data_IF_663866576552
#
_entry.id   IF_663866576552
#
_cell.length_a   1.000
_cell.length_b   1.000
_cell.length_c   1.000
_cell.angle_alpha   90.00
_cell.angle_beta   90.00
_cell.angle_gamma   90.00
#
_symmetry.space_group_name_H-M   'P 1'
#
loop_
_entity.id
_entity.type
_entity.pdbx_description
1 polymer ?
#
# COMPACT_ATOMS: atom_id res chain seq x y z
N UNK A 1 -28.27 -2.04 21.53
CA UNK A 1 -28.06 -2.69 20.63
C UNK A 1 -27.46 -2.11 19.47
N UNK A 2 -28.25 -0.48 19.17
CA UNK A 2 -27.75 0.00 18.06
C UNK A 2 -26.10 0.64 17.85
N UNK A 3 -25.53 0.25 19.11
CA UNK A 3 -23.95 0.19 18.76
C UNK A 3 -23.43 -1.10 18.03
N UNK A 4 -23.99 -2.31 17.96
CA UNK A 4 -23.49 -3.52 17.52
C UNK A 4 -23.82 -3.20 16.23
N UNK A 5 -24.76 -3.37 15.78
CA UNK A 5 -25.01 -2.93 14.08
C UNK A 5 -23.64 -1.82 13.31
N UNK A 6 -23.36 -0.79 13.81
CA UNK A 6 -22.69 -0.40 13.09
C UNK A 6 -21.15 -0.54 13.00
N UNK A 7 -20.92 -1.41 13.98
CA UNK A 7 -19.56 -2.53 13.67
C UNK A 7 -19.29 -3.76 13.10
N UNK A 8 -20.01 -4.41 12.70
CA UNK A 8 -20.60 -5.30 12.13
C UNK A 8 -19.69 -5.00 10.43
N UNK A 9 -20.21 -4.35 9.76
CA UNK A 9 -19.74 -4.07 7.96
C UNK A 9 -18.31 -3.37 8.18
N UNK A 10 -17.84 -2.94 9.18
CA UNK A 10 -16.26 -2.29 8.73
C UNK A 10 -15.64 -4.15 9.87
N UNK A 11 -16.21 -4.33 10.67
CA UNK A 11 -15.41 -5.78 11.25
C UNK A 11 -15.66 -6.82 10.13
N UNK A 12 -16.56 -6.92 8.86
CA UNK A 12 -17.09 -7.84 8.15
C UNK A 12 -15.82 -7.80 6.84
N UNK A 13 -15.46 -6.21 6.48
CA UNK A 13 -15.14 -5.49 5.42
C UNK A 13 -13.51 -6.08 5.94
N UNK A 14 -12.99 -5.81 7.35
CA UNK A 14 -11.43 -5.72 7.91
C UNK A 14 -10.92 -6.88 7.34
N UNK A 15 -12.01 -8.31 8.20
CA UNK A 15 -11.96 -9.53 8.03
C UNK A 15 -11.90 -10.09 6.51
N UNK A 16 -12.39 -10.14 5.50
CA UNK A 16 -12.53 -10.26 4.26
C UNK A 16 -11.20 -9.75 3.28
N UNK A 17 -10.91 -8.40 3.75
CA UNK A 17 -9.67 -7.83 3.43
C UNK A 17 -8.41 -8.62 3.22
N UNK A 18 -8.39 -8.89 4.91
CA UNK A 18 -7.35 -10.05 5.40
C UNK A 18 -7.39 -11.57 4.50
N UNK A 19 -8.40 -11.82 4.54
CA UNK A 19 -8.49 -13.29 3.76
C UNK A 19 -8.36 -13.13 2.40
N UNK A 20 -9.14 -12.03 1.32
CA UNK A 20 -8.34 -11.52 0.28
C UNK A 20 -7.20 -12.08 0.30
N UNK A 21 -6.24 -11.27 0.92
CA UNK A 21 -4.32 -11.25 0.79
C UNK A 21 -3.91 -12.99 0.73
N UNK A 22 -5.02 -13.10 1.71
CA UNK A 22 -4.49 -15.11 2.16
C UNK A 22 -4.90 -15.58 0.78
N UNK A 23 -6.07 -15.47 0.10
CA UNK A 23 -6.18 -16.01 -1.10
C UNK A 23 -5.15 -15.45 -2.19
N UNK A 24 -5.12 -14.50 -2.56
CA UNK A 24 -4.18 -13.92 -3.63
C UNK A 24 -2.63 -14.52 -3.21
N UNK A 25 -2.36 -15.16 -1.59
CA UNK A 25 -0.88 -15.99 -1.41
C UNK A 25 -1.36 -17.00 -2.39
N UNK A 26 -2.29 -17.61 -1.83
CA UNK A 26 -2.41 -19.00 -1.96
C UNK A 26 -2.38 -19.25 -3.71
N UNK A 27 -2.86 -18.42 -4.33
CA UNK A 27 -2.80 -18.10 -5.73
C UNK A 27 -1.30 -18.05 -6.83
N UNK A 28 -0.77 -16.88 -5.94
CA UNK A 28 0.42 -16.76 -6.19
C UNK A 28 0.65 -18.10 -6.00
N UNK A 29 0.79 -19.13 -5.03
CA UNK A 29 2.04 -20.22 -4.36
C UNK A 29 1.45 -21.86 -5.59
N UNK A 30 -0.04 -21.42 -6.23
CA UNK A 30 -0.67 -22.79 -6.68
C UNK A 30 -1.56 -22.64 -7.79
N UNK A 31 -1.32 -21.06 -8.38
CA UNK A 31 -1.39 -20.66 -9.44
C UNK A 31 -3.18 -21.25 -9.89
N UNK A 32 -3.88 -21.82 -8.51
CA UNK A 32 -4.85 -22.21 -8.62
C UNK A 32 -6.35 -21.07 -8.63
N UNK A 33 -6.99 -20.75 -10.08
CA UNK A 33 -8.04 -19.95 -10.33
C UNK A 33 -9.33 -19.55 -9.30
N UNK A 34 -9.66 -20.77 -8.67
CA UNK A 34 -10.56 -20.45 -7.43
C UNK A 34 -9.83 -19.76 -6.67
N UNK A 35 -8.60 -19.92 -6.22
CA UNK A 35 -8.37 -18.58 -5.00
C UNK A 35 -8.51 -17.29 -5.75
N UNK A 36 -8.02 -17.00 -7.05
CA UNK A 36 -8.27 -16.14 -7.44
C UNK A 36 -9.54 -15.53 -7.26
N UNK A 37 -10.33 -16.41 -7.98
CA UNK A 37 -11.71 -15.69 -8.07
C UNK A 37 -12.28 -15.78 -6.62
N UNK A 38 -12.61 -16.12 -5.54
CA UNK A 38 -12.81 -16.78 -4.29
C UNK A 38 -11.52 -15.05 -3.68
N UNK A 39 -10.67 -14.69 -3.57
CA UNK A 39 -10.08 -13.25 -3.50
C UNK A 39 -10.96 -12.29 -3.65
N UNK A 40 -11.17 -12.09 -5.16
CA UNK A 40 -12.13 -11.27 -5.48
C UNK A 40 -13.61 -11.43 -5.01
N UNK A 41 -14.42 -12.10 -4.68
CA UNK A 41 -15.11 -12.68 -4.47
C UNK A 41 -15.32 -11.42 -2.83
N UNK A 42 -14.16 -11.81 -1.92
CA UNK A 42 -13.94 -11.15 -0.75
C UNK A 42 -13.65 -9.43 -1.02
N UNK A 43 -13.02 -9.03 -1.99
CA UNK A 43 -13.14 -7.65 -1.99
C UNK A 43 -13.73 -7.06 -2.52
N UNK A 44 -15.33 -7.74 -3.53
CA UNK A 44 -16.47 -7.09 -3.52
C UNK A 44 -17.06 -7.19 -2.41
N UNK A 45 -17.16 -7.96 -1.43
CA UNK A 45 -17.56 -8.10 -0.24
C UNK A 45 -17.07 -6.96 0.70
N UNK A 46 -15.93 -6.68 0.52
CA UNK A 46 -15.36 -5.68 1.35
C UNK A 46 -15.73 -4.06 1.11
N UNK A 47 -15.89 -3.89 -0.70
CA UNK A 47 -16.45 -3.10 -1.15
C UNK A 47 -18.16 -3.02 -0.63
N UNK A 48 -19.02 -3.75 -0.99
CA UNK A 48 -20.68 -3.91 -0.16
C UNK A 48 -20.35 -3.30 0.99
N UNK A 49 -19.81 -3.82 2.06
CA UNK A 49 -19.69 -3.57 3.42
C UNK A 49 -19.04 -2.02 3.73
N UNK A 50 -18.71 -1.66 2.77
CA UNK A 50 -17.83 -0.12 3.00
C UNK A 50 -18.81 0.34 2.55
N UNK A 51 -19.47 0.81 1.11
CA UNK A 51 -20.56 0.77 0.85
C UNK A 51 -21.84 1.37 1.48
N UNK A 52 -22.42 0.23 2.50
CA UNK A 52 -23.59 -0.21 3.31
C UNK A 52 -23.47 0.32 4.59
N UNK A 53 -21.94 0.61 5.35
CA UNK A 53 -21.54 1.60 6.21
C UNK A 53 -21.37 2.93 6.26
N UNK A 54 -21.46 3.40 4.95
CA UNK A 54 -21.35 5.10 4.85
C UNK A 54 -22.29 5.08 4.60
N UNK A 55 -23.12 4.46 4.09
CA UNK A 55 -24.97 4.34 3.61
C UNK A 55 -25.46 4.87 5.51
N UNK A 56 -25.01 3.84 6.11
CA UNK A 56 -25.70 3.92 7.81
C UNK A 56 -25.20 5.08 8.67
N UNK A 57 -24.03 5.40 8.36
CA UNK A 57 -23.34 6.53 8.87
C UNK A 57 -23.78 7.79 8.00
N UNK A 58 -24.22 7.96 7.28
CA UNK A 58 -24.62 9.30 6.51
C UNK A 58 -24.63 10.37 7.15
N UNK A 59 -25.32 10.27 8.22
CA UNK A 59 -26.11 11.70 9.16
C UNK A 59 -24.45 12.09 10.12
N UNK A 60 -23.41 11.33 9.69
CA UNK A 60 -22.43 11.61 10.87
C UNK A 60 -21.06 11.26 9.66
N UNK A 61 -20.95 12.36 9.26
CA UNK A 61 -19.75 12.74 8.26
C UNK A 61 -19.28 13.34 8.88
N UNK A 62 -18.04 13.26 8.71
CA UNK A 62 -16.64 14.17 8.74
C UNK A 62 -16.13 14.59 7.26
N UNK A 63 -16.25 15.78 7.13
CA UNK A 63 -15.74 16.13 5.54
C UNK A 63 -14.07 16.71 5.88
N UNK A 64 -13.50 16.43 4.68
CA UNK A 64 -12.46 16.94 5.30
C UNK A 64 -11.81 17.27 3.70
N UNK A 65 -10.46 17.76 3.42
CA UNK A 65 -10.04 18.18 2.23
C UNK A 65 -9.80 16.93 1.34
N UNK A 66 -9.11 16.06 2.14
CA UNK A 66 -8.61 14.55 1.90
C UNK A 66 -9.32 13.86 0.95
N UNK A 67 -10.94 13.84 2.00
CA UNK A 67 -12.14 12.75 1.78
C UNK A 67 -12.64 13.35 0.30
N UNK A 68 -12.78 15.17 0.24
CA UNK A 68 -13.33 15.73 -1.08
C UNK A 68 -12.54 15.15 -2.22
N UNK A 69 -11.08 15.12 -2.10
CA UNK A 69 -9.89 15.12 -3.22
C UNK A 69 -10.25 13.53 -3.96
N UNK A 70 -10.65 12.72 -2.81
CA UNK A 70 -10.53 11.21 -3.03
C UNK A 70 -12.07 11.01 -3.90
N UNK A 71 -13.17 11.73 -3.07
CA UNK A 71 -14.71 11.66 -4.06
C UNK A 71 -14.51 11.88 -5.09
N UNK A 72 -13.50 13.57 -6.05
CA UNK A 72 -13.36 13.60 -7.25
C UNK A 72 -12.75 12.74 -8.14
N UNK A 73 -11.40 12.19 -7.26
CA UNK A 73 -10.89 10.67 -8.06
C UNK A 73 -11.91 9.53 -8.38
N UNK A 74 -12.81 9.15 -7.37
CA UNK A 74 -13.22 8.45 -7.73
C UNK A 74 -14.29 8.55 -8.75
N UNK A 75 -15.18 9.47 -8.74
CA UNK A 75 -16.05 10.42 -9.56
C UNK A 75 -15.69 9.93 -10.81
N UNK A 76 -14.08 10.80 -11.24
CA UNK A 76 -13.41 11.03 -12.57
C UNK A 76 -13.18 9.54 -12.87
N UNK A 77 -12.12 8.40 -12.47
CA UNK A 77 -11.93 7.53 -12.70
C UNK A 77 -12.92 6.92 -13.40
N UNK A 78 -14.21 6.38 -12.32
CA UNK A 78 -15.42 5.92 -12.66
C UNK A 78 -16.29 6.18 -14.12
N UNK A 79 -16.50 7.95 -14.50
CA UNK A 79 -16.70 8.50 -15.42
C UNK A 79 -16.06 7.62 -16.62
N UNK A 80 -14.18 7.96 -16.42
CA UNK A 80 -13.56 7.57 -18.09
C UNK A 80 -13.77 5.93 -17.93
N UNK A 81 -13.75 5.26 -17.28
CA UNK A 81 -14.24 4.10 -17.17
C UNK A 81 -15.44 3.35 -17.85
N UNK A 82 -16.35 4.06 -17.63
CA UNK A 82 -18.12 3.87 -18.65
C UNK A 82 -17.60 4.63 -19.89
N UNK A 83 -16.92 5.85 -20.04
CA UNK A 83 -16.88 6.39 -21.23
C UNK A 83 -16.21 5.82 -22.40
N UNK A 84 -14.84 5.29 -22.06
CA UNK A 84 -14.13 3.82 -22.73
C UNK A 84 -14.66 2.87 -22.91
N UNK A 85 -15.78 2.21 -22.04
CA UNK A 85 -16.53 0.81 -21.53
C UNK A 85 -15.10 -0.15 -21.54
N UNK A 86 -14.19 0.20 -20.02
CA UNK A 86 -13.20 -0.38 -19.62
C UNK A 86 -13.72 -0.54 -18.37
N UNK A 87 -15.10 -0.80 -18.14
CA UNK A 87 -15.88 -1.14 -16.60
C UNK A 87 -15.86 -1.86 -17.01
N UNK A 88 -15.94 -2.47 -18.18
CA UNK A 88 -16.46 -3.97 -17.97
C UNK A 88 -15.11 -5.02 -18.23
N UNK A 89 -13.83 -4.47 -17.82
CA UNK A 89 -12.81 -5.03 -17.86
C UNK A 89 -12.70 -6.20 -16.36
N UNK A 90 -12.51 -7.34 -16.34
CA UNK A 90 -12.46 -7.88 -14.97
C UNK A 90 -11.77 -7.60 -13.83
N UNK A 91 -12.54 -7.32 -13.03
CA UNK A 91 -12.55 -6.78 -11.66
C UNK A 91 -11.79 -5.21 -12.13
N UNK A 92 -12.25 -4.72 -12.89
CA UNK A 92 -12.44 -2.51 -12.91
C UNK A 92 -13.18 -1.88 -11.42
N UNK A 93 -14.42 -2.64 -11.07
CA UNK A 93 -15.10 -1.39 -10.11
C UNK A 93 -14.73 -1.73 -9.11
N UNK A 94 -13.69 -3.10 -8.70
CA UNK A 94 -12.85 -3.36 -7.48
C UNK A 94 -12.00 -2.33 -7.67
N UNK A 95 -10.82 -2.69 -8.23
CA UNK A 95 -9.74 -2.24 -8.82
C UNK A 95 -9.63 -0.25 -8.23
N UNK A 96 -11.03 -0.02 -8.89
CA UNK A 96 -10.96 1.65 -9.12
C UNK A 96 -11.54 1.65 -7.42
N UNK A 97 -12.59 1.67 -6.89
CA UNK A 97 -13.05 1.63 -5.96
C UNK A 97 -12.61 1.70 -4.54
N UNK A 98 -12.20 0.36 -4.72
CA UNK A 98 -11.36 -0.18 -3.03
C UNK A 98 -10.79 0.44 -2.44
N UNK A 99 -10.15 0.89 -2.38
CA UNK A 99 -9.22 1.88 -2.06
C UNK A 99 -9.57 3.29 -1.53
N UNK A 100 -9.78 3.78 -2.20
CA UNK A 100 -10.42 5.54 -1.85
C UNK A 100 -11.55 5.26 -1.05
N UNK A 101 -12.74 4.47 -1.30
CA UNK A 101 -13.55 3.86 -0.35
C UNK A 101 -13.37 3.01 0.72
N UNK A 102 -12.48 2.51 0.87
CA UNK A 102 -11.89 1.92 2.20
C UNK A 102 -11.18 3.58 3.04
N UNK A 103 -10.36 4.36 2.25
CA UNK A 103 -9.63 5.53 3.07
C UNK A 103 -10.91 6.10 3.68
N UNK A 104 -12.23 6.35 3.45
CA UNK A 104 -12.87 7.46 3.14
C UNK A 104 -14.17 6.70 5.05
N UNK A 105 -14.04 5.14 4.29
CA UNK A 105 -14.60 4.62 5.61
C UNK A 105 -14.17 4.09 7.15
N UNK A 106 -12.80 4.15 6.47
CA UNK A 106 -11.82 3.60 8.14
C UNK A 106 -11.60 5.07 8.49
N UNK A 107 -11.78 6.22 7.99
CA UNK A 107 -11.27 7.94 8.32
C UNK A 107 -12.76 8.15 9.49
N UNK A 108 -13.73 7.46 8.47
CA UNK A 108 -14.94 8.40 9.15
C UNK A 108 -15.23 7.01 10.24
N UNK A 109 -15.15 5.73 10.36
CA UNK A 109 -15.52 5.01 11.48
C UNK A 109 -14.14 5.30 12.72
N UNK A 110 -13.37 5.38 12.13
CA UNK A 110 -11.64 5.84 13.44
C UNK A 110 -12.15 7.05 14.05
N UNK A 111 -12.72 8.07 13.51
CA UNK A 111 -13.41 9.40 13.83
C UNK A 111 -14.48 9.26 15.00
N UNK A 112 -15.52 8.20 14.96
CA UNK A 112 -16.71 7.67 15.68
C UNK A 112 -16.39 6.91 16.85
N UNK A 113 -15.51 5.96 16.13
CA UNK A 113 -15.25 4.95 17.31
C UNK A 113 -14.32 4.35 17.26
N UNK A 114 -13.71 3.48 17.94
CA UNK A 114 -12.81 2.99 18.45
C UNK A 114 -11.88 1.64 17.61
N UNK A 115 -11.48 1.75 16.34
CA UNK A 115 -11.09 0.80 15.66
C UNK A 115 -10.13 -0.57 16.45
N UNK A 116 -9.79 0.02 17.10
CA UNK A 116 -8.43 -1.08 17.95
C UNK A 116 -9.24 -2.19 18.44
N UNK A 117 -10.47 -2.28 19.08
CA UNK A 117 -11.11 -3.02 20.03
C UNK A 117 -11.63 -4.09 18.69
N UNK A 118 -12.08 -3.87 17.40
CA UNK A 118 -12.06 -4.80 16.03
C UNK A 118 -10.74 -5.34 15.64
N UNK A 119 -9.88 -4.96 15.30
CA UNK A 119 -8.43 -4.76 14.32
C UNK A 119 -7.50 -5.32 15.03
N UNK A 120 -6.90 -4.68 16.69
CA UNK A 120 -5.89 -4.52 17.13
C UNK A 120 -4.90 -6.31 16.80
N UNK A 121 -5.82 -7.40 17.46
CA UNK A 121 -5.65 -8.93 17.55
C UNK A 121 -5.34 -9.60 16.38
N UNK A 122 -6.09 -8.89 15.02
CA UNK A 122 -6.35 -10.06 14.08
C UNK A 122 -5.15 -8.88 12.87
N UNK A 123 -5.14 -8.38 13.12
CA UNK A 123 -3.63 -7.53 12.16
C UNK A 123 -2.48 -7.87 12.65
N UNK A 124 -2.37 -8.30 14.29
CA UNK A 124 -0.82 -8.50 14.79
C UNK A 124 -0.90 -10.27 14.10
N UNK A 125 -1.78 -11.14 14.48
CA UNK A 125 -1.72 -12.48 13.85
C UNK A 125 -1.66 -12.91 12.46
N UNK A 126 -2.36 -11.66 11.71
CA UNK A 126 -2.20 -11.99 10.67
C UNK A 126 -0.71 -11.65 9.98
N UNK A 127 -0.33 -10.77 10.62
CA UNK A 127 0.52 -10.23 10.15
C UNK A 127 2.26 -11.59 10.21
N UNK A 128 2.20 -12.20 11.54
CA UNK A 128 2.52 -13.42 11.77
C UNK A 128 2.78 -14.05 11.10
N UNK A 129 1.36 -14.59 11.31
CA UNK A 129 0.71 -15.93 9.94
C UNK A 129 1.25 -15.25 8.68
N UNK A 130 1.71 -14.66 7.90
CA UNK A 130 2.05 -13.94 6.34
C UNK A 130 3.42 -14.65 7.35
N UNK A 131 4.18 -13.85 7.77
CA UNK A 131 5.35 -13.64 7.97
C UNK A 131 6.09 -15.50 8.25
N UNK A 132 5.25 -16.70 9.11
CA UNK A 132 5.51 -17.85 9.08
C UNK A 132 5.28 -18.33 7.74
N UNK A 133 4.22 -18.39 6.93
CA UNK A 133 4.33 -18.58 5.46
C UNK A 133 5.43 -18.35 4.48
N UNK A 134 5.71 -16.75 4.71
CA UNK A 134 7.15 -16.62 3.56
C UNK A 134 8.25 -17.14 4.13
N UNK A 135 8.53 -17.77 5.23
CA UNK A 135 9.79 -18.30 5.68
C UNK A 135 9.99 -19.61 4.62
N UNK A 136 9.21 -20.77 4.73
CA UNK A 136 9.63 -21.67 3.62
C UNK A 136 9.59 -20.98 2.30
N UNK A 137 8.69 -20.43 1.77
CA UNK A 137 8.80 -19.96 0.55
C UNK A 137 9.96 -19.22 -0.05
N UNK A 138 10.70 -18.35 1.09
CA UNK A 138 11.67 -18.01 0.54
C UNK A 138 13.26 -18.95 0.42
N UNK A 139 13.00 -20.08 1.51
CA UNK A 139 13.54 -20.96 1.71
C UNK A 139 13.81 -21.50 0.51
N UNK A 140 12.37 -21.94 -0.50
CA UNK A 140 12.29 -23.22 -1.62
C UNK A 140 13.06 -21.93 -2.79
N UNK A 141 12.55 -20.83 -2.55
CA UNK A 141 13.16 -19.54 -4.01
C UNK A 141 15.03 -19.15 -3.70
N UNK A 142 15.35 -19.65 -2.39
CA UNK A 142 16.73 -19.46 -2.12
C UNK A 142 17.22 -20.61 -2.65
N UNK A 143 16.70 -21.74 -2.47
CA UNK A 143 17.09 -23.07 -3.08
C UNK A 143 17.35 -23.33 -4.29
N UNK A 144 16.82 -22.19 -5.46
CA UNK A 144 16.54 -22.34 -6.75
C UNK A 144 15.59 -23.09 -7.07
N UNK A 145 14.75 -24.03 -6.20
CA UNK A 145 13.70 -24.32 -6.87
C UNK A 145 12.32 -23.40 -6.97
N UNK A 146 12.19 -22.59 -6.31
CA UNK A 146 10.75 -21.60 -6.50
C UNK A 146 10.70 -20.39 -7.31
N UNK A 147 9.79 -20.18 -7.67
CA UNK A 147 9.11 -18.74 -8.84
C UNK A 147 9.54 -17.89 -8.15
N UNK A 148 10.00 -16.99 -8.74
CA UNK A 148 10.77 -15.17 -8.27
C UNK A 148 9.16 -14.85 -7.93
N UNK A 149 8.14 -15.29 -8.57
CA UNK A 149 7.03 -13.98 -8.65
C UNK A 149 6.48 -14.29 -7.28
N UNK A 150 6.31 -15.92 -6.77
CA UNK A 150 5.41 -16.07 -4.95
C UNK A 150 5.95 -15.31 -4.56
N UNK A 151 7.69 -14.71 -4.26
CA UNK A 151 7.88 -14.55 -3.31
C UNK A 151 8.67 -12.90 -3.24
N UNK A 152 8.09 -11.87 -4.48
CA UNK A 152 7.94 -10.84 -4.70
C UNK A 152 6.38 -10.07 -3.92
N UNK A 153 5.54 -11.09 -4.41
CA UNK A 153 4.04 -10.94 -3.42
C UNK A 153 3.95 -10.54 -2.22
N UNK A 154 5.14 -11.52 -1.37
CA UNK A 154 5.22 -11.53 0.19
C UNK A 154 5.84 -10.33 0.46
N UNK A 155 6.77 -9.63 -0.29
CA UNK A 155 7.27 -8.47 0.23
C UNK A 155 6.28 -7.58 0.35
N UNK A 156 5.83 -7.60 -0.63
CA UNK A 156 4.45 -6.04 -0.90
C UNK A 156 3.61 -6.21 0.42
N UNK A 157 2.89 -7.67 0.65
CA UNK A 157 1.94 -7.89 1.59
C UNK A 157 2.61 -7.57 2.94
N UNK A 158 4.08 -7.66 3.14
CA UNK A 158 5.07 -7.48 4.30
C UNK A 158 4.63 -6.16 5.06
N UNK A 159 4.96 -5.62 3.99
CA UNK A 159 5.66 -4.09 3.80
C UNK A 159 4.09 -3.34 3.95
N UNK A 160 3.22 -3.64 3.23
CA UNK A 160 1.69 -2.60 3.18
C UNK A 160 0.74 -3.01 4.55
N UNK A 161 0.96 -4.32 5.18
CA UNK A 161 0.29 -4.34 6.32
C UNK A 161 1.26 -4.13 7.38
N UNK A 162 2.46 -3.99 7.92
CA UNK A 162 3.17 -3.40 8.38
C UNK A 162 2.61 -2.29 9.18
N UNK A 163 2.18 -1.23 8.62
CA UNK A 163 1.81 0.15 9.49
C UNK A 163 0.62 0.04 9.93
N UNK A 164 -0.54 -1.10 9.23
CA UNK A 164 -1.60 -1.50 10.18
C UNK A 164 -1.52 -2.35 11.83
N UNK A 165 -0.37 -3.00 11.52
CA UNK A 165 0.34 -3.28 13.32
C UNK A 165 0.72 -2.08 13.89
N UNK A 166 1.08 -1.43 13.43
CA UNK A 166 1.86 -0.51 14.37
C UNK A 166 0.65 0.68 14.87
N UNK A 167 -0.24 1.35 13.62
CA UNK A 167 -1.06 1.42 14.34
C UNK A 167 -1.51 0.98 15.56
N UNK A 168 -2.55 -0.26 14.91
CA UNK A 168 -3.33 -0.93 15.99
C UNK A 168 -2.89 -1.36 17.42
N UNK A 169 -1.26 -1.93 17.57
CA UNK A 169 -0.66 -2.47 18.81
C UNK A 169 -0.37 -1.36 19.28
N UNK A 170 -0.25 -1.78 20.74
CA UNK A 170 0.18 -1.23 21.85
C UNK A 170 1.31 -1.78 22.35
N UNK A 171 1.86 -2.63 22.26
CA UNK A 171 2.71 -3.23 22.78
C UNK A 171 4.25 -3.19 21.96
N UNK A 172 4.99 -2.43 22.98
CA UNK A 172 5.96 -2.50 22.17
C UNK A 172 6.86 -3.73 21.94
N UNK A 173 6.74 -4.73 22.25
CA UNK A 173 7.37 -5.89 21.71
C UNK A 173 7.39 -6.40 20.27
N UNK A 174 5.94 -6.09 19.94
CA UNK A 174 5.27 -6.91 18.64
C UNK A 174 5.53 -6.21 17.84
N UNK A 175 5.70 -4.50 17.94
CA UNK A 175 5.94 -3.56 16.94
C UNK A 175 7.08 -3.89 16.72
N UNK A 176 7.99 -3.80 17.54
CA UNK A 176 9.70 -3.96 17.39
C UNK A 176 10.24 -5.50 16.62
N UNK A 177 9.00 -6.41 17.08
CA UNK A 177 9.48 -7.80 16.35
C UNK A 177 8.62 -7.79 14.87
N UNK A 178 8.07 -7.36 14.68
CA UNK A 178 7.24 -6.50 13.10
C UNK A 178 7.79 -5.82 12.62
N UNK A 179 8.91 -5.15 12.79
CA UNK A 179 9.56 -3.89 11.95
C UNK A 179 10.87 -4.99 11.44
N UNK A 180 11.39 -5.72 12.57
CA UNK A 180 12.48 -6.84 12.01
C UNK A 180 12.19 -7.98 11.19
N UNK A 181 11.01 -8.30 11.75
CA UNK A 181 10.61 -9.30 10.37
C UNK A 181 10.47 -9.04 9.12
N UNK A 182 9.84 -7.39 9.27
CA UNK A 182 9.28 -6.55 8.10
C UNK A 182 10.58 -6.83 6.90
N UNK A 183 11.98 -6.15 7.38
CA UNK A 183 12.79 -6.17 7.24
C UNK A 183 13.57 -7.32 6.33
N UNK A 184 13.67 -8.44 7.32
CA UNK A 184 13.94 -10.00 7.06
C UNK A 184 13.88 -10.05 6.01
N UNK A 185 12.10 -10.10 5.95
CA UNK A 185 11.40 -10.87 4.68
C UNK A 185 11.24 -9.67 3.11
N UNK A 186 11.32 -8.75 3.30
CA UNK A 186 11.86 -8.01 2.44
C UNK A 186 12.83 -8.00 1.97
N UNK A 187 14.30 -8.40 2.80
CA UNK A 187 15.48 -8.53 1.97
C UNK A 187 15.88 -9.89 1.41
N UNK A 188 15.82 -10.83 2.16
CA UNK A 188 15.34 -12.01 1.68
C UNK A 188 14.42 -12.34 0.01
N UNK A 189 13.38 -11.28 0.02
CA UNK A 189 13.10 -11.63 -1.07
C UNK A 189 13.28 -10.81 -2.00
N UNK A 190 14.24 -10.63 -2.44
CA UNK A 190 15.28 -10.04 -3.29
C UNK A 190 14.61 -9.15 -3.76
N UNK A 191 13.27 -8.18 -3.83
CA UNK A 191 12.71 -7.21 -4.02
C UNK A 191 13.32 -5.67 -3.84
N UNK A 192 14.47 -5.37 -4.68
CA UNK A 192 14.62 -4.15 -4.48
C UNK A 192 14.00 -2.86 -3.96
N UNK A 193 12.86 -2.33 -4.64
CA UNK A 193 12.56 -1.05 -4.52
C UNK A 193 11.14 -1.35 -2.99
N UNK A 194 10.40 -2.82 -3.20
CA UNK A 194 9.64 -2.88 -1.64
C UNK A 194 11.18 -2.85 -0.34
N UNK A 195 11.72 -3.62 -0.89
CA UNK A 195 12.66 -3.16 0.48
C UNK A 195 13.30 -1.80 1.00
N UNK A 196 13.89 -0.99 -0.37
CA UNK A 196 14.15 0.42 -0.12
C UNK A 196 13.30 1.16 0.12
N UNK A 197 12.14 1.50 -0.35
CA UNK A 197 10.52 1.79 0.10
C UNK A 197 10.63 1.30 1.94
N UNK A 198 10.62 0.11 2.32
CA UNK A 198 10.72 -0.33 3.91
C UNK A 198 12.02 0.26 4.21
N UNK A 199 12.75 0.20 4.28
CA UNK A 199 14.00 0.70 5.06
C UNK A 199 14.24 2.73 5.12
N UNK A 200 13.49 3.27 4.33
CA UNK A 200 13.98 4.41 3.74
C UNK A 200 12.67 4.70 4.87
N UNK A 201 11.46 4.17 4.77
CA UNK A 201 10.30 4.60 5.16
C UNK A 201 10.13 4.18 6.80
N UNK A 202 10.83 3.22 7.64
CA UNK A 202 11.53 3.00 8.62
C UNK A 202 12.39 3.54 9.08
N UNK A 203 13.29 4.37 8.13
CA UNK A 203 14.45 5.19 9.11
C UNK A 203 13.60 6.52 9.38
N UNK A 204 13.13 6.83 8.25
CA UNK A 204 12.14 8.26 8.45
C UNK A 204 10.99 8.45 9.89
N UNK A 205 10.48 7.24 10.00
CA UNK A 205 9.26 6.97 10.67
C UNK A 205 10.24 6.99 12.46
N UNK A 206 11.57 6.17 12.42
CA UNK A 206 12.09 6.13 13.06
C UNK A 206 12.75 7.82 13.79
N UNK A 207 13.03 8.76 12.81
CA UNK A 207 13.50 9.84 12.90
C UNK A 207 12.91 10.56 13.52
N UNK A 208 11.41 10.77 12.99
CA UNK A 208 10.62 11.49 13.12
C UNK A 208 9.81 11.07 14.54
N UNK A 209 9.88 9.67 14.92
CA UNK A 209 9.69 9.10 16.35
C UNK A 209 10.82 9.88 17.22
N UNK A 210 11.88 9.91 16.82
CA UNK A 210 12.61 10.23 18.05
C UNK A 210 12.64 11.63 18.36
N UNK A 211 12.12 12.53 17.29
CA UNK A 211 11.61 13.66 17.28
C UNK A 211 10.87 14.21 18.14
N UNK A 212 9.87 13.42 18.25
CA UNK A 212 8.48 13.80 18.86
C UNK A 212 8.57 13.33 20.23
N UNK A 213 8.91 11.96 20.58
CA UNK A 213 8.79 12.02 21.71
C UNK A 213 10.34 11.52 22.74
N UNK A 214 11.13 13.08 22.89
CA UNK A 214 11.95 12.84 23.34
C UNK A 214 13.37 12.91 24.16
N UNK A 215 13.55 13.13 25.41
CA UNK A 215 14.89 13.36 26.11
C UNK A 215 15.96 12.87 25.26
N UNK A 216 16.98 13.46 25.37
CA UNK A 216 18.54 13.44 24.29
C UNK A 216 18.81 11.93 24.45
N UNK A 217 18.42 11.38 25.64
CA UNK A 217 18.82 9.72 26.08
C UNK A 217 18.10 8.81 25.24
N UNK A 218 16.57 9.16 25.26
CA UNK A 218 15.74 8.84 24.32
C UNK A 218 16.24 8.47 22.92
N UNK A 219 16.07 9.33 22.67
CA UNK A 219 16.41 9.57 20.64
C UNK A 219 17.98 8.75 20.42
N UNK A 220 19.09 8.62 21.56
CA UNK A 220 19.98 8.15 21.41
C UNK A 220 20.31 6.47 21.20
N UNK A 221 18.85 6.23 22.29
CA UNK A 221 18.34 4.44 22.04
C UNK A 221 17.88 4.48 20.75
N UNK A 222 17.10 5.18 20.52
CA UNK A 222 16.37 5.41 18.76
C UNK A 222 17.07 5.18 17.78
N UNK A 223 18.07 5.64 17.73
CA UNK A 223 19.21 6.19 16.47
C UNK A 223 20.19 4.94 16.47
N UNK A 224 20.54 4.21 17.41
CA UNK A 224 20.85 2.66 17.90
C UNK A 224 20.52 1.96 17.62
N UNK A 225 18.79 1.74 17.64
CA UNK A 225 18.06 0.92 16.71
C UNK A 225 18.13 1.03 15.61
N UNK A 226 18.34 2.25 14.68
CA UNK A 226 18.22 2.49 13.69
C UNK A 226 19.67 1.79 12.65
N UNK A 227 20.39 1.98 13.99
CA UNK A 227 21.80 1.72 13.04
C UNK A 227 21.85 -0.04 13.26
N UNK A 228 21.03 -0.52 14.21
CA UNK A 228 21.32 -1.79 14.08
C UNK A 228 20.08 -2.78 13.98
N UNK A 229 19.40 -1.87 13.15
CA UNK A 229 18.24 -2.56 11.86
C UNK A 229 18.99 -2.51 10.60
N UNK A 230 19.71 -1.31 10.69
CA UNK A 230 20.67 -1.33 8.83
C UNK A 230 21.30 -2.10 9.18
N UNK A 231 22.60 -2.49 10.65
CA UNK A 231 23.44 -3.51 10.23
C UNK A 231 23.14 -4.46 9.98
N UNK A 232 21.83 -4.88 10.39
CA UNK A 232 21.61 -6.62 10.81
C UNK A 232 21.01 -6.51 8.91
N UNK A 233 20.44 -6.14 8.70
CA UNK A 233 19.80 -5.85 6.84
C UNK A 233 21.12 -5.72 6.20
N UNK A 234 22.20 -5.34 6.60
CA UNK A 234 23.46 -4.93 5.66
C UNK A 234 24.37 -6.41 5.58
N UNK A 235 24.69 -6.95 6.52
CA UNK A 235 25.01 -8.15 7.17
C UNK A 235 24.39 -9.30 6.46
N UNK A 236 23.20 -9.59 6.27
CA UNK A 236 22.34 -10.52 5.57
C UNK A 236 21.89 -10.39 3.89
N UNK A 237 22.27 -9.03 3.78
CA UNK A 237 22.66 -9.10 2.13
C UNK A 237 24.04 -9.64 2.28
N UNK A 238 25.08 -8.66 2.40
CA UNK A 238 26.37 -9.76 2.43
C UNK A 238 26.42 -11.04 2.48
N UNK A 239 25.95 -11.58 3.36
CA UNK A 239 25.80 -13.34 3.91
C UNK A 239 24.94 -13.45 2.90
N UNK A 240 24.13 -13.28 2.17
CA UNK A 240 23.61 -13.85 1.25
C UNK A 240 23.96 -14.03 -0.09
N UNK A 241 24.58 -12.68 -0.21
CA UNK A 241 25.57 -12.60 -1.76
C UNK A 241 26.79 -13.38 -1.60
N UNK A 242 27.53 -13.69 -0.09
CA UNK A 242 28.92 -14.46 -0.33
C UNK A 242 28.66 -15.86 -0.56
N UNK A 243 27.26 -16.24 -0.09
CA UNK A 243 26.81 -17.67 -0.38
C UNK A 243 26.24 -18.42 -1.87
N UNK A 244 26.59 -17.11 -2.79
CA UNK A 244 25.73 -16.76 -3.80
C UNK A 244 24.69 -17.17 -4.57
N UNK A 245 23.94 -17.16 -3.41
CA UNK A 245 22.35 -17.06 -3.10
C UNK A 245 21.42 -16.40 -3.70
N UNK A 246 22.14 -14.95 -3.55
CA UNK A 246 21.16 -13.64 -4.26
C UNK A 246 22.67 -12.49 -4.86
N UNK A 247 22.13 -12.11 -5.92
CA UNK A 247 23.34 -11.21 -6.93
C UNK A 247 22.64 -9.79 -6.59
N UNK A 248 22.51 -8.97 -5.75
CA UNK A 248 21.84 -7.68 -4.94
C UNK A 248 22.51 -7.26 -5.34
N UNK A 249 24.21 -6.80 -4.97
CA UNK A 249 24.88 -5.76 -5.03
C UNK A 249 25.32 -6.01 -6.42
N UNK A 250 25.82 -6.78 -7.54
CA UNK A 250 25.65 -7.47 -8.89
C UNK A 250 24.48 -6.25 -9.76
N UNK A 251 23.20 -6.97 -9.20
CA UNK A 251 22.55 -6.11 -10.05
C UNK A 251 22.00 -4.36 -9.77
N UNK A 252 22.67 -4.25 -8.81
CA UNK A 252 22.85 -2.85 -8.38
C UNK A 252 23.97 -2.24 -9.13
N UNK A 253 25.59 -2.65 -9.17
CA UNK A 253 25.97 -2.27 -9.80
C UNK A 253 26.09 -2.25 -11.51
N UNK A 254 25.02 -3.07 -11.91
CA UNK A 254 24.15 -3.20 -13.37
C UNK A 254 23.13 -2.12 -13.36
N UNK A 255 22.61 -1.08 -12.54
CA UNK A 255 21.41 -0.53 -12.55
C UNK A 255 21.34 0.08 -13.95
N UNK A 256 22.90 0.83 -13.89
CA UNK A 256 23.33 1.70 -15.58
C UNK A 256 22.39 0.77 -16.56
N UNK A 257 23.32 -0.22 -16.77
CA UNK A 257 23.42 -0.93 -17.77
C UNK A 257 22.00 -1.82 -18.17
N UNK A 258 21.13 -2.59 -17.39
CA UNK A 258 20.14 -3.14 -17.54
C UNK A 258 18.95 -1.96 -17.93
N UNK A 259 18.87 -1.07 -18.53
CA UNK A 259 17.81 -0.33 -18.28
C UNK A 259 16.93 -0.57 -17.31
N UNK A 260 16.98 -0.60 -15.91
CA UNK A 260 16.36 -0.80 -15.18
C UNK A 260 15.21 -2.04 -15.01
N UNK A 261 15.87 -3.29 -15.45
CA UNK A 261 14.97 -4.82 -15.58
C UNK A 261 13.84 -4.21 -17.01
N UNK A 262 14.53 -3.33 -17.96
CA UNK A 262 13.98 -3.11 -19.38
C UNK A 262 12.21 -2.37 -19.24
N UNK A 263 12.29 -1.59 -17.86
CA UNK A 263 11.34 -1.03 -17.43
C UNK A 263 11.51 0.60 -18.63
N UNK A 264 12.80 1.58 -18.71
CA UNK A 264 12.92 2.30 -19.61
C UNK A 264 12.16 1.93 -20.80
N UNK A 265 12.27 1.14 -21.79
CA UNK A 265 11.59 0.00 -22.79
C UNK A 265 9.96 0.41 -22.56
N UNK A 266 9.58 -0.40 -21.23
CA UNK A 266 8.39 -0.45 -21.46
C UNK A 266 7.72 1.18 -21.36
N UNK A 267 8.42 2.24 -20.36
CA UNK A 267 7.91 3.16 -20.30
C UNK A 267 8.03 4.30 -21.45
N UNK A 268 9.21 3.94 -22.59
CA UNK A 268 8.97 4.57 -23.61
C UNK A 268 7.79 4.56 -24.52
N UNK A 269 7.66 3.00 -25.10
CA UNK A 269 6.79 2.40 -25.74
C UNK A 269 5.30 3.07 -24.68
N UNK A 270 4.84 3.57 -23.16
CA UNK A 270 3.70 3.93 -22.68
C UNK A 270 3.39 5.61 -23.30
N UNK A 271 5.04 6.17 -22.81
CA UNK A 271 4.78 7.65 -23.17
C UNK A 271 4.64 7.92 -24.69
N UNK A 272 5.62 7.32 -25.55
CA UNK A 272 4.99 7.66 -26.78
C UNK A 272 3.67 7.04 -27.69
N UNK A 273 3.31 6.26 -27.16
CA UNK A 273 1.59 5.97 -27.40
C UNK A 273 0.37 7.12 -26.65
N UNK A 274 1.31 7.87 -25.56
CA UNK A 274 0.37 8.82 -24.88
C UNK A 274 0.72 9.71 -25.71
N UNK A 275 1.79 10.41 -26.26
CA UNK A 275 2.29 11.97 -27.25
C UNK A 275 1.49 11.62 -28.37
N UNK A 276 1.14 10.44 -29.35
CA UNK A 276 0.81 9.75 -30.23
C UNK A 276 -0.67 10.04 -30.15
N UNK A 277 -1.39 9.88 -29.26
CA UNK A 277 -2.74 10.20 -28.29
C UNK A 277 -3.41 11.05 -29.12
N UNK A 278 -5.06 11.81 -29.57
CA UNK A 278 -5.82 12.88 -29.40
C UNK A 278 -5.35 13.31 -28.25
N UNK A 279 -6.24 14.71 -28.52
CA UNK A 279 -6.49 15.73 -27.31
C UNK A 279 -7.03 15.17 -26.02
N UNK A 280 -8.57 15.07 -26.55
CA UNK A 280 -9.15 14.28 -25.14
C UNK A 280 -8.51 13.08 -24.99
N UNK A 281 -7.93 12.10 -25.61
CA UNK A 281 -7.32 11.07 -24.89
C UNK A 281 -5.82 11.37 -23.67
N UNK A 282 -5.58 12.83 -24.48
CA UNK A 282 -4.29 12.65 -23.36
C UNK A 282 -4.79 13.47 -22.31
N UNK A 283 -6.16 14.49 -22.26
CA UNK A 283 -6.53 14.90 -21.03
C UNK A 283 -7.05 14.11 -20.11
N UNK A 284 -8.16 12.87 -20.46
CA UNK A 284 -8.98 11.94 -19.96
C UNK A 284 -8.32 10.34 -19.83
N UNK A 285 -7.88 10.47 -20.70
CA UNK A 285 -6.76 8.91 -20.67
C UNK A 285 -7.82 7.67 -21.61
N UNK A 286 -7.11 6.45 -21.56
CA UNK A 286 -7.74 5.71 -22.47
C UNK A 286 -8.49 4.75 -21.86
N UNK A 287 -8.76 4.86 -20.40
CA UNK A 287 -9.27 3.31 -19.55
C UNK A 287 -8.60 2.72 -18.52
N UNK A 288 -9.05 2.53 -17.90
CA UNK A 288 -8.68 1.32 -16.90
C UNK A 288 -7.61 0.62 -17.56
N UNK A 289 -6.86 -0.24 -17.27
CA UNK A 289 -6.40 -1.23 -17.84
C UNK A 289 -5.71 -1.14 -19.12
N UNK A 290 -5.72 0.46 -19.86
CA UNK A 290 -5.17 0.56 -21.35
C UNK A 290 -3.83 0.00 -21.39
N UNK A 291 -2.77 0.82 -20.71
CA UNK A 291 -1.83 0.45 -21.02
C UNK A 291 -1.11 -1.25 -21.10
N UNK A 292 -2.20 -2.33 -20.17
CA UNK A 292 -1.48 -3.53 -20.26
C UNK A 292 -2.38 -3.98 -22.60
N UNK A 293 -2.74 -3.09 -22.60
CA UNK A 293 -3.25 -3.21 -24.24
C UNK A 293 -2.48 -2.96 -25.34
N UNK A 294 -1.67 -1.82 -24.65
CA UNK A 294 -0.87 -1.43 -25.54
C UNK A 294 0.71 -2.06 -25.56
N UNK A 295 1.02 -2.86 -24.52
CA UNK A 295 1.83 -3.29 -24.34
C UNK A 295 2.25 -5.26 -24.66
N UNK A 296 0.83 -5.65 -24.75
CA UNK A 296 0.55 -6.84 -25.13
C UNK A 296 0.79 -7.35 -26.80
N UNK A 297 0.83 -6.49 -27.70
CA UNK A 297 1.81 -6.51 -28.95
C UNK A 297 2.71 -6.75 -29.48
N UNK A 298 3.54 -6.66 -28.57
CA UNK A 298 5.47 -6.12 -28.10
C UNK A 298 5.80 -7.62 -27.55
N UNK A 299 4.87 -8.46 -27.19
CA UNK A 299 5.19 -9.41 -26.40
C UNK A 299 4.89 -8.98 -24.58
N UNK A 300 4.77 -7.96 -24.56
CA UNK A 300 4.71 -7.81 -22.98
C UNK A 300 3.34 -7.32 -22.16
N UNK A 301 3.55 -8.97 -21.93
CA UNK A 301 2.30 -9.33 -20.97
C UNK A 301 2.44 -8.64 -19.24
N UNK A 302 2.30 -7.03 -19.17
CA UNK A 302 2.74 -6.56 -18.11
C UNK A 302 2.09 -5.00 -18.01
N UNK A 303 2.66 -4.27 -17.21
CA UNK A 303 2.00 -2.97 -16.54
C UNK A 303 2.87 -2.14 -16.49
N UNK A 304 3.20 -1.16 -16.79
CA UNK A 304 4.48 0.24 -16.72
C UNK A 304 5.37 -0.21 -15.83
N UNK A 305 4.40 -1.06 -14.39
CA UNK A 305 5.74 -0.83 -13.49
C UNK A 305 5.56 0.41 -12.50
N UNK A 306 5.17 1.54 -12.99
CA UNK A 306 4.74 2.89 -12.50
C UNK A 306 3.60 3.50 -12.44
N UNK A 307 2.97 3.50 -11.38
CA UNK A 307 1.72 3.37 -11.29
C UNK A 307 1.36 5.39 -11.67
N UNK A 308 2.22 5.88 -12.25
CA UNK A 308 1.61 7.52 -12.54
C UNK A 308 2.00 7.46 -13.97
N UNK A 309 2.69 6.91 -14.40
CA UNK A 309 2.52 6.52 -15.77
C UNK A 309 1.84 5.36 -16.54
N UNK A 310 1.30 4.64 -15.54
CA UNK A 310 -0.02 4.49 -15.90
C UNK A 310 -1.08 5.22 -15.96
N UNK A 311 -1.51 5.82 -14.41
CA UNK A 311 -2.56 7.23 -14.35
C UNK A 311 -2.49 8.08 -15.80
N UNK A 312 -1.06 8.34 -15.92
CA UNK A 312 -1.08 9.29 -17.18
C UNK A 312 -1.92 8.52 -18.54
N UNK A 313 -1.96 7.66 -18.79
CA UNK A 313 -2.23 6.70 -20.10
C UNK A 313 -3.31 6.30 -19.54
N UNK A 314 -3.85 5.67 -18.35
CA UNK A 314 -5.33 5.03 -18.56
C UNK A 314 -6.40 6.27 -17.96
N UNK A 315 -5.63 7.61 -17.18
CA UNK A 315 -6.94 8.37 -16.70
C UNK A 315 -6.45 9.85 -17.29
N UNK A 316 -5.36 9.75 -18.29
CA UNK A 316 -4.75 11.33 -18.79
C UNK A 316 -4.12 11.96 -17.74
N UNK A 317 -3.34 13.14 -18.41
CA UNK A 317 -3.22 14.17 -17.30
C UNK A 317 -4.12 15.01 -16.52
N UNK A 318 -5.22 15.13 -16.54
CA UNK A 318 -6.72 15.18 -15.22
C UNK A 318 -6.30 13.91 -14.43
N UNK A 319 -6.24 13.11 -14.58
CA UNK A 319 -6.25 11.73 -13.30
C UNK A 319 -4.99 11.59 -12.85
N UNK A 320 -4.19 12.07 -13.43
CA UNK A 320 -2.64 11.76 -12.98
C UNK A 320 -2.83 13.25 -11.88
N UNK A 321 -3.21 14.60 -12.46
CA UNK A 321 -2.82 15.29 -11.41
C UNK A 321 -3.68 15.21 -10.26
N UNK A 322 -5.21 15.21 -9.87
CA UNK A 322 -5.97 14.15 -9.16
C UNK A 322 -5.19 13.53 -8.15
N UNK A 323 -4.70 12.48 -8.44
CA UNK A 323 -4.24 11.75 -8.26
C UNK A 323 -2.55 12.24 -7.43
N UNK A 324 -1.57 13.34 -8.53
CA UNK A 324 -1.16 13.73 -7.39
C UNK A 324 -1.58 15.38 -6.17
N UNK A 325 -2.55 15.39 -6.69
CA UNK A 325 -3.25 16.66 -5.51
C UNK A 325 -3.44 15.32 -4.15
N UNK A 326 -4.38 14.61 -4.23
CA UNK A 326 -4.05 13.34 -3.22
C UNK A 326 -2.84 12.96 -2.69
N UNK A 327 -2.03 12.87 -3.06
CA UNK A 327 -0.90 12.88 -2.37
C UNK A 327 -0.15 14.16 -2.19
N UNK A 328 -0.19 15.29 -2.08
CA UNK A 328 0.27 16.85 -1.43
C UNK A 328 -0.58 16.47 -0.27
N UNK A 329 -2.05 15.94 -0.61
CA UNK A 329 -3.18 16.61 0.67
C UNK A 329 -2.48 15.61 1.72
N UNK A 330 -1.62 14.19 1.57
CA UNK A 330 -1.50 12.93 2.11
C UNK A 330 -0.13 14.07 2.77
N UNK A 331 1.01 14.10 2.20
CA UNK A 331 2.39 15.43 2.64
C UNK A 331 2.15 16.79 3.83
N UNK A 332 1.03 17.49 3.11
CA UNK A 332 0.70 18.44 4.31
C UNK A 332 -0.02 17.88 5.21
N UNK A 333 -1.03 16.70 5.41
CA UNK A 333 -1.84 16.48 6.71
C UNK A 333 -0.33 16.11 7.63
N UNK A 334 0.88 15.41 6.54
CA UNK A 334 1.70 14.97 7.64
C UNK A 334 2.65 15.43 8.14
N UNK A 335 3.02 16.44 7.05
CA UNK A 335 3.78 17.35 7.70
C UNK A 335 2.57 18.43 9.46
N UNK A 336 1.77 18.52 9.47
CA UNK A 336 1.24 19.28 9.83
C UNK A 336 0.72 18.21 11.24
N UNK A 337 0.40 16.51 11.40
CA UNK A 337 0.83 16.35 12.62
C UNK A 337 2.49 16.01 13.00
N UNK A 338 3.41 16.23 12.34
CA UNK A 338 4.40 16.16 12.50
C UNK A 338 4.95 17.38 13.71
N UNK A 339 4.30 18.34 13.22
CA UNK A 339 4.44 19.98 13.90
C UNK A 339 3.59 19.79 15.09
N UNK A 340 2.33 19.18 14.77
CA UNK A 340 1.64 18.91 16.12
C UNK A 340 2.12 17.84 17.25
N UNK A 341 3.17 17.31 16.31
CA UNK A 341 3.64 16.60 17.50
C UNK A 341 2.90 15.31 17.46
N UNK A 342 1.72 14.39 16.74
CA UNK A 342 0.58 14.07 16.93
C UNK A 342 1.20 12.47 16.76
N UNK A 343 0.21 11.58 17.56
CA UNK A 343 1.21 10.38 17.99
C UNK A 343 1.29 9.27 16.62
N UNK A 344 0.34 9.69 16.07
CA UNK A 344 0.85 8.63 14.31
C UNK A 344 1.65 9.27 13.59
N UNK A 345 2.01 10.20 13.39
CA UNK A 345 3.01 11.05 12.13
C UNK A 345 3.91 10.27 12.11
N UNK A 346 4.56 9.34 13.15
CA UNK A 346 5.99 8.59 12.43
C UNK A 346 5.29 7.39 11.35
N UNK A 347 4.19 6.95 12.09
CA UNK A 347 3.71 5.59 10.93
C UNK A 347 2.80 6.41 9.39
N UNK A 348 2.71 7.67 9.54
CA UNK A 348 2.38 8.48 8.81
C UNK A 348 2.85 8.57 7.32
N UNK A 349 4.73 9.13 8.05
CA UNK A 349 5.54 9.26 7.14
C UNK A 349 6.15 7.75 6.83
N UNK A 350 5.93 7.04 7.58
CA UNK A 350 5.90 5.12 7.11
C UNK A 350 5.37 5.21 5.78
N UNK A 351 3.95 4.93 5.83
CA UNK A 351 3.00 4.81 4.54
C UNK A 351 3.23 5.88 4.02
N UNK A 352 3.43 7.54 4.10
CA UNK A 352 3.81 8.37 2.63
C UNK A 352 4.68 7.84 1.88
N UNK A 353 5.97 7.43 2.46
CA UNK A 353 7.39 7.13 1.87
C UNK A 353 7.13 5.87 0.89
N UNK A 354 6.24 4.44 1.70
CA UNK A 354 5.87 3.77 0.82
C UNK A 354 4.94 3.79 -0.05
N UNK A 355 4.01 4.44 -0.35
CA UNK A 355 3.31 4.86 -1.39
C UNK A 355 3.59 5.33 -2.63
N UNK A 356 4.45 6.56 -1.93
CA UNK A 356 5.65 7.51 -3.58
C UNK A 356 6.22 6.32 -3.81
N UNK A 357 7.14 5.68 -2.96
CA UNK A 357 7.90 5.21 -3.62
C UNK A 357 7.63 3.55 -4.34
N UNK A 358 6.44 3.14 -3.96
CA UNK A 358 5.96 2.30 -4.74
C UNK A 358 5.26 2.23 -5.46
N UNK A 359 4.63 3.41 -6.09
CA UNK A 359 4.21 4.18 -6.68
C UNK A 359 5.17 4.41 -7.92
N UNK A 360 6.02 4.65 -7.89
CA UNK A 360 7.49 5.50 -8.72
C UNK A 360 7.77 3.78 -9.52
N UNK A 361 7.95 2.67 -8.79
CA UNK A 361 8.14 1.08 -8.95
C UNK A 361 7.55 0.41 -9.23
N UNK A 362 6.21 0.31 -9.20
CA UNK A 362 5.52 -0.93 -8.96
C UNK A 362 3.76 -0.28 -9.14
N UNK A 363 3.23 -1.44 -9.97
CA UNK A 363 1.48 -0.78 -10.00
C UNK A 363 0.93 -1.10 -9.00
N UNK A 364 1.36 0.58 -7.91
CA UNK A 364 0.86 0.14 -6.63
C UNK A 364 -0.56 0.44 -6.66
N UNK A 365 -1.51 1.69 -7.12
CA UNK A 365 -2.24 2.50 -6.90
C UNK A 365 -3.73 1.74 -7.46
N UNK A 366 -3.07 0.73 -8.57
CA UNK A 366 -4.25 -0.16 -9.11
C UNK A 366 -4.12 -1.58 -9.05
N UNK A 367 -3.49 -2.29 -8.02
CA UNK A 367 -3.76 -3.16 -7.73
C UNK A 367 -4.35 -3.45 -6.03
N UNK A 368 -5.13 -3.31 -5.95
CA UNK A 368 -6.08 -3.88 -4.94
C UNK A 368 -5.85 -4.32 -4.24
N UNK A 369 -5.05 -5.55 -4.02
CA UNK A 369 -4.65 -6.14 -2.71
C UNK A 369 -3.30 -5.66 -2.01
N UNK A 370 -2.50 -5.11 -2.66
CA UNK A 370 -1.61 -4.53 -2.21
C UNK A 370 -1.78 -2.95 -1.79
N UNK A 371 -2.89 -1.99 -1.96
CA UNK A 371 -2.90 -0.73 -1.57
C UNK A 371 -4.08 -0.69 -0.82
N UNK A 372 -5.15 -1.98 -0.46
CA UNK A 372 -5.89 -1.73 0.52
C UNK A 372 -5.62 -1.84 1.95
N UNK A 373 -4.51 -2.52 2.02
CA UNK A 373 -4.24 -2.46 3.41
C UNK A 373 -3.72 -0.79 3.96
N UNK A 374 -3.37 -0.52 2.91
CA UNK A 374 -2.32 0.83 2.79
C UNK A 374 -3.61 1.99 3.37
N UNK A 375 -4.63 1.80 2.45
CA UNK A 375 -5.81 2.85 2.41
C UNK A 375 -6.57 2.61 3.64
N UNK A 376 -6.72 1.30 4.37
CA UNK A 376 -7.32 1.48 5.41
C UNK A 376 -6.39 1.95 6.42
N UNK A 377 -5.03 1.73 6.22
CA UNK A 377 -4.00 2.23 7.28
C UNK A 377 -4.32 4.23 7.19
N UNK A 378 -4.30 4.48 6.51
CA UNK A 378 -4.52 5.96 6.07
C UNK A 378 -5.72 6.24 6.45
N UNK A 379 -6.89 5.96 6.24
CA UNK A 379 -8.28 6.10 6.91
C UNK A 379 -8.09 6.55 8.51
N UNK A 380 -7.48 5.18 8.68
CA UNK A 380 -7.34 4.67 10.68
C UNK A 380 -6.53 6.06 11.08
N UNK A 381 -5.56 6.43 10.29
CA UNK A 381 -4.62 7.75 11.02
C UNK A 381 -5.24 9.08 10.82
N UNK A 382 -5.67 9.35 9.51
CA UNK A 382 -6.55 10.17 9.49
C UNK A 382 -7.58 10.93 10.45
N UNK A 383 -8.69 9.51 10.36
CA UNK A 383 -9.62 9.53 11.70
C UNK A 383 -9.53 9.67 12.86
N UNK A 384 -8.29 9.20 13.19
CA UNK A 384 -7.82 9.36 14.54
C UNK A 384 -7.34 10.72 15.16
N UNK A 385 -6.74 11.20 14.15
CA UNK A 385 -6.28 12.55 14.51
C UNK A 385 -6.70 13.60 14.17
N UNK A 386 -7.47 13.54 13.77
CA UNK A 386 -9.28 14.52 13.30
C UNK A 386 -9.45 14.74 14.66
N UNK A 387 -9.92 13.04 15.51
CA UNK A 387 -10.48 12.98 16.62
C UNK A 387 -9.47 13.83 17.70
N UNK A 388 -8.29 13.58 17.61
CA UNK A 388 -7.85 14.44 18.85
C UNK A 388 -7.16 15.28 18.50
N UNK A 389 -7.63 16.37 17.53
CA UNK A 389 -7.47 17.34 17.25
C UNK A 389 -8.96 18.14 17.54
N UNK A 390 -9.72 17.83 17.40
CA UNK A 390 -11.32 18.61 17.78
C UNK A 390 -11.35 18.34 19.54
N UNK A 391 -10.75 17.30 20.14
CA UNK A 391 -10.87 17.32 21.49
C UNK A 391 -9.68 18.51 21.98
N UNK A 392 -8.80 18.48 21.43
CA UNK A 392 -7.86 19.70 21.63
C UNK A 392 -8.48 21.05 21.43
N UNK A 393 -9.23 21.03 20.71
CA UNK A 393 -9.73 22.74 20.54
C UNK A 393 -11.18 22.91 21.42
N UNK A 394 -11.49 21.95 21.92
CA UNK A 394 -12.83 21.94 22.89
C UNK A 394 -12.50 22.37 24.64
N UNK A 395 -10.69 22.20 24.72
CA UNK A 395 -10.46 22.23 25.88
C UNK A 395 -10.14 23.50 25.69
#
# INVERSE_FOLDING_TARGET
MKIHIKSVFVRVAFDSMLLSIICKMLYQINQNNVFRMFGYGLQMLVLACCVVQELITFKRKSFDFTVAILLLLISFESLVAISTHSVYMPYAPVDILIWPISVIVYYNYSYYYDITKIAQNKAIWFFFAMCAIAVPLIKIHLSGAGNIGQVIFLTYFCITTLPLVLILTNNRSYRNLSMVLAVLISTASTKRAGTLALILGLFIMLVVEAHIQGTLNQRWKKYLKIMLLILIGTIMVFYLESTGRIQILDRFARLGDDGGSGRDVIWSIVLNAYHSSGLVQRLFGHGFQSVYYILRPGGFYRFAHNSYIEYLYDYGTVGLILLLVFIIALIVSTIDMVRRKARFAPVMCLLLVISVFLGMFSYFFEESNIIMPVAVAYGVILGLDKKEKNIKDEI
#
